data_IF_202259814162
#
_entry.id   IF_202259814162
#
_cell.length_a   1.000
_cell.length_b   1.000
_cell.length_c   1.000
_cell.angle_alpha   90.00
_cell.angle_beta   90.00
_cell.angle_gamma   90.00
#
_symmetry.space_group_name_H-M   'P 1'
#
loop_
_entity.id
_entity.type
_entity.pdbx_description
1 polymer ?
#
# COMPACT_ATOMS: atom_id res chain seq x y z
N UNK A 1 -3.03 -38.47 -12.01
CA UNK A 1 -3.86 -37.68 -11.63
C UNK A 1 -3.38 -35.98 -10.94
N UNK A 2 -3.58 -35.17 -11.68
CA UNK A 2 -2.93 -34.03 -11.74
C UNK A 2 -3.85 -33.02 -10.51
N UNK A 3 -3.14 -32.34 -9.40
CA UNK A 3 -3.99 -31.71 -8.43
C UNK A 3 -3.67 -30.40 -8.53
N UNK A 4 -3.86 -30.02 -9.56
CA UNK A 4 -3.46 -28.40 -9.95
C UNK A 4 -4.86 -27.41 -9.73
N UNK A 5 -4.63 -26.80 -8.30
CA UNK A 5 -5.76 -25.76 -7.80
C UNK A 5 -5.58 -24.98 -6.71
N UNK A 6 -4.05 -24.97 -6.84
CA UNK A 6 -3.59 -23.89 -5.20
C UNK A 6 -2.47 -23.19 -5.94
N UNK A 7 -1.91 -22.94 -7.28
CA UNK A 7 -0.54 -22.14 -7.96
C UNK A 7 -1.45 -20.79 -8.20
N UNK A 8 -2.19 -20.90 -8.85
CA UNK A 8 -3.15 -19.86 -9.44
C UNK A 8 -3.22 -18.63 -8.43
N UNK A 9 -3.45 -18.68 -6.99
CA UNK A 9 -4.12 -17.98 -5.84
C UNK A 9 -2.43 -17.49 -5.07
N UNK A 10 -1.93 -18.50 -5.19
CA UNK A 10 -0.38 -17.50 -4.77
C UNK A 10 0.21 -16.67 -5.72
N UNK A 11 0.18 -17.11 -6.79
CA UNK A 11 0.44 -16.40 -8.15
C UNK A 11 0.14 -14.85 -8.13
N UNK A 12 -0.84 -14.46 -7.56
CA UNK A 12 -2.06 -13.28 -7.82
C UNK A 12 -1.74 -12.62 -6.23
N UNK A 13 -1.17 -13.27 -5.22
CA UNK A 13 -0.88 -12.61 -3.68
C UNK A 13 0.92 -12.06 -3.78
N UNK A 14 1.38 -13.22 -4.54
CA UNK A 14 3.00 -12.95 -4.78
C UNK A 14 3.37 -13.85 -6.02
N UNK A 15 4.57 -12.66 -6.58
CA UNK A 15 5.40 -13.26 -7.60
C UNK A 15 6.30 -13.17 -7.40
N UNK A 16 7.33 -14.26 -7.93
CA UNK A 16 8.54 -14.56 -7.98
C UNK A 16 9.29 -14.31 -9.33
N UNK A 17 10.01 -13.19 -9.26
CA UNK A 17 10.73 -12.26 -9.98
C UNK A 17 12.18 -11.69 -9.71
N UNK A 18 12.85 -11.68 -10.75
CA UNK A 18 14.32 -10.72 -10.59
C UNK A 18 13.95 -9.32 -9.83
N UNK A 19 15.23 -9.10 -8.87
CA UNK A 19 14.79 -7.69 -8.14
C UNK A 19 15.02 -6.96 -9.26
N UNK A 20 14.60 -5.67 -9.31
CA UNK A 20 14.61 -4.82 -10.05
C UNK A 20 16.81 -4.38 -10.76
N UNK A 21 17.49 -4.65 -11.52
CA UNK A 21 18.26 -4.64 -12.34
C UNK A 21 18.94 -3.50 -12.05
N UNK A 22 18.25 -2.03 -12.02
CA UNK A 22 18.42 -0.83 -11.58
C UNK A 22 18.75 -0.61 -10.06
N UNK A 23 18.01 -1.57 -9.29
CA UNK A 23 19.01 -1.47 -7.79
C UNK A 23 20.12 -1.90 -7.48
N UNK A 24 20.56 -3.43 -8.40
CA UNK A 24 21.22 -3.91 -7.74
C UNK A 24 22.49 -3.83 -8.46
N UNK A 25 22.74 -3.38 -9.28
CA UNK A 25 23.83 -2.94 -10.55
C UNK A 25 24.87 -2.52 -9.44
N UNK A 26 24.44 -0.86 -9.15
CA UNK A 26 25.08 -0.31 -7.97
C UNK A 26 25.74 -1.52 -7.22
N UNK A 27 25.72 -2.51 -6.75
CA UNK A 27 26.01 -3.50 -5.83
C UNK A 27 26.92 -4.64 -6.52
N UNK A 28 26.93 -4.53 -7.57
CA UNK A 28 28.00 -5.68 -8.53
C UNK A 28 27.25 -6.94 -8.09
N UNK A 29 26.27 -7.24 -7.77
CA UNK A 29 25.53 -8.32 -7.37
C UNK A 29 24.31 -8.76 -8.48
N UNK A 30 24.32 -9.75 -9.25
CA UNK A 30 23.37 -10.03 -9.99
C UNK A 30 21.84 -10.20 -9.58
N UNK A 31 21.05 -10.23 -10.10
CA UNK A 31 19.53 -9.69 -9.39
C UNK A 31 19.04 -10.77 -8.98
N UNK A 32 19.11 -11.14 -7.74
CA UNK A 32 18.33 -11.96 -6.94
C UNK A 32 16.96 -12.13 -7.44
N UNK A 33 16.19 -13.82 -7.78
CA UNK A 33 14.73 -13.67 -7.68
C UNK A 33 14.32 -13.81 -6.19
N UNK A 34 13.59 -12.47 -5.88
CA UNK A 34 12.45 -12.42 -4.25
C UNK A 34 11.27 -12.82 -4.75
N UNK A 35 10.62 -13.39 -4.20
CA UNK A 35 9.28 -13.38 -4.08
C UNK A 35 8.78 -12.41 -3.42
N UNK A 36 7.71 -11.82 -4.00
CA UNK A 36 7.11 -10.27 -3.35
C UNK A 36 5.72 -9.79 -3.35
N UNK A 37 4.93 -9.43 -2.62
CA UNK A 37 3.71 -9.27 -3.02
C UNK A 37 3.32 -8.54 -4.38
N UNK A 38 2.28 -9.30 -5.35
CA UNK A 38 1.62 -7.95 -5.92
C UNK A 38 1.04 -6.60 -5.28
N UNK A 39 0.90 -5.61 -6.39
CA UNK A 39 0.34 -4.66 -6.36
C UNK A 39 -0.91 -4.44 -5.27
N UNK A 40 -1.76 -5.78 -5.81
CA UNK A 40 -2.88 -5.94 -5.79
C UNK A 40 -3.19 -6.48 -4.40
N UNK A 41 -2.48 -7.55 -4.00
CA UNK A 41 -1.94 -7.86 -2.76
C UNK A 41 -1.51 -7.03 -1.61
N UNK A 42 -0.89 -6.23 -1.94
CA UNK A 42 0.19 -5.07 -1.40
C UNK A 42 -1.28 -3.97 -0.87
N UNK A 43 -2.11 -3.71 -1.28
CA UNK A 43 -3.05 -2.42 -1.31
C UNK A 43 -4.32 -3.56 -0.50
N UNK A 44 -4.49 -4.47 -0.56
CA UNK A 44 -5.05 -5.34 0.51
C UNK A 44 -4.60 -5.84 1.84
N UNK A 45 -3.26 -6.10 1.97
CA UNK A 45 -2.87 -5.97 2.99
C UNK A 45 -2.98 -4.23 3.93
N UNK A 46 -2.26 -3.48 2.67
CA UNK A 46 -2.78 -2.27 3.50
C UNK A 46 -3.84 -1.51 4.22
N UNK A 47 -4.91 -1.94 3.24
CA UNK A 47 -6.46 -1.90 3.78
C UNK A 47 -7.07 -2.37 5.03
N UNK A 48 -6.20 -4.00 4.89
CA UNK A 48 -6.35 -4.30 6.74
C UNK A 48 -5.58 -3.89 7.78
N UNK A 49 -4.30 -3.69 7.15
CA UNK A 49 -3.65 -3.02 8.35
C UNK A 49 -3.96 -1.97 9.12
N UNK A 50 -4.44 -0.83 7.94
CA UNK A 50 -5.11 0.53 8.27
C UNK A 50 -6.58 0.20 9.33
N UNK A 51 -7.22 -0.59 9.28
CA UNK A 51 -8.35 -1.31 10.02
C UNK A 51 -7.98 -1.59 11.19
N UNK A 52 -7.00 -2.41 11.42
CA UNK A 52 -6.83 -3.22 12.58
C UNK A 52 -5.87 -3.24 13.41
N UNK A 53 -4.98 -2.19 12.99
CA UNK A 53 -3.95 -1.52 14.29
C UNK A 53 -4.46 -1.17 14.90
N UNK A 54 -3.85 -1.45 16.57
CA UNK A 54 -4.39 -0.80 17.63
C UNK A 54 -4.55 0.58 17.93
N UNK A 55 -3.47 0.62 16.99
CA UNK A 55 -2.72 2.63 16.75
C UNK A 55 -2.45 2.60 15.16
N UNK A 56 -3.31 3.98 14.89
CA UNK A 56 -3.68 4.31 13.63
C UNK A 56 -2.59 4.79 13.05
N UNK A 57 -1.36 4.49 11.88
CA UNK A 57 -0.40 5.21 11.35
C UNK A 57 -0.93 5.53 9.87
N UNK A 58 -0.37 6.98 9.97
CA UNK A 58 -0.03 7.57 8.86
C UNK A 58 0.87 7.24 7.87
N UNK A 59 1.49 6.19 8.33
CA UNK A 59 2.48 5.84 7.03
C UNK A 59 1.42 4.56 6.03
N UNK A 60 0.49 4.57 7.01
CA UNK A 60 -0.53 2.98 5.92
C UNK A 60 -1.18 4.15 4.75
N UNK A 61 -1.61 5.15 4.91
CA UNK A 61 -2.06 6.52 4.65
C UNK A 61 -1.13 6.42 2.52
N UNK A 62 0.15 6.61 3.46
CA UNK A 62 0.89 7.22 2.06
C UNK A 62 1.61 6.30 1.66
N UNK A 63 1.37 4.83 2.52
CA UNK A 63 2.15 3.40 0.85
C UNK A 63 0.70 3.02 0.14
N UNK A 64 -0.93 3.40 0.56
CA UNK A 64 -1.82 3.13 0.12
C UNK A 64 -1.53 4.45 -1.28
N UNK A 65 -1.37 5.92 -1.24
CA UNK A 65 -1.15 6.55 -1.98
C UNK A 65 -0.11 6.06 -3.11
N UNK A 66 0.70 5.75 -2.52
CA UNK A 66 1.63 6.19 -3.22
C UNK A 66 1.92 4.24 -4.46
N UNK A 67 1.20 3.17 -3.54
CA UNK A 67 0.77 2.24 -4.28
C UNK A 67 -0.42 2.45 -5.94
N UNK A 68 -1.58 3.31 -5.15
CA UNK A 68 -2.48 3.73 -5.73
C UNK A 68 -1.72 4.57 -7.37
N UNK A 69 -1.07 5.36 -7.20
CA UNK A 69 -0.58 6.21 -7.90
C UNK A 69 0.76 5.46 -9.24
N UNK A 70 1.43 4.81 -8.45
CA UNK A 70 2.27 4.15 -8.86
C UNK A 70 2.26 3.22 -9.78
N UNK A 71 1.09 2.52 -9.20
CA UNK A 71 0.60 1.16 -9.95
C UNK A 71 -0.93 1.33 -10.40
N UNK A 72 -1.24 0.34 -11.36
CA UNK A 72 -2.84 0.62 -11.74
C UNK A 72 -3.86 -0.62 -11.00
N UNK A 73 -3.14 -0.86 -9.96
CA UNK A 73 -3.94 -2.00 -9.12
C UNK A 73 -5.15 -2.04 -8.85
N UNK A 74 -6.25 -2.87 -8.82
CA UNK A 74 -7.47 -2.63 -8.45
C UNK A 74 -7.64 -3.86 -7.64
N UNK A 75 -7.74 -4.11 -5.91
CA UNK A 75 -7.10 -4.96 -5.45
C UNK A 75 -8.95 -5.85 -5.15
N UNK A 76 -9.94 -5.57 -6.10
CA UNK A 76 -11.07 -6.68 -6.06
C UNK A 76 -10.58 -7.85 -7.18
N UNK A 77 -11.32 -9.37 -6.77
CA UNK A 77 -11.97 -9.17 -5.72
C UNK A 77 -11.51 -9.07 -4.68
N UNK A 78 -12.02 -9.08 -3.48
CA UNK A 78 -11.63 -8.57 -1.55
C UNK A 78 -12.13 -9.96 -1.27
N UNK A 79 -11.41 -10.50 -0.59
CA UNK A 79 -11.54 -11.39 0.85
C UNK A 79 -12.78 -10.85 1.39
N UNK A 80 -13.31 -11.86 2.08
CA UNK A 80 -14.23 -11.74 3.08
C UNK A 80 -13.70 -10.63 4.02
N UNK A 81 -12.35 -10.84 4.75
CA UNK A 81 -11.80 -10.10 5.70
C UNK A 81 -11.39 -8.97 5.68
N UNK A 82 -10.83 -8.33 4.41
CA UNK A 82 -10.55 -7.47 3.62
C UNK A 82 -12.04 -6.62 3.31
N UNK A 83 -12.80 -6.73 3.03
CA UNK A 83 -14.31 -6.53 2.90
C UNK A 83 -14.49 -5.78 4.18
N UNK A 84 -14.39 -6.98 4.89
CA UNK A 84 -14.80 -6.23 6.73
C UNK A 84 -14.24 -5.23 7.12
N UNK A 85 -12.87 -5.29 6.86
CA UNK A 85 -12.11 -4.14 7.50
C UNK A 85 -12.54 -2.90 6.46
N UNK A 86 -12.90 -2.52 5.44
CA UNK A 86 -13.16 -1.48 4.72
C UNK A 86 -13.81 -0.22 5.47
N UNK A 87 -14.79 -0.30 6.41
CA UNK A 87 -15.33 0.59 7.01
C UNK A 87 -14.46 1.42 8.11
N UNK A 88 -13.88 0.42 8.96
CA UNK A 88 -12.99 0.69 10.05
C UNK A 88 -12.07 1.41 9.34
N UNK A 89 -11.53 1.33 8.26
CA UNK A 89 -10.11 1.56 7.63
C UNK A 89 -10.44 3.01 7.07
N UNK A 90 -11.67 3.18 6.66
CA UNK A 90 -12.30 4.73 5.97
C UNK A 90 -12.40 5.85 7.00
N UNK A 91 -12.91 5.00 8.55
CA UNK A 91 -12.91 5.93 10.00
C UNK A 91 -11.64 6.35 10.12
N UNK A 92 -10.61 5.30 10.17
CA UNK A 92 -9.23 5.69 10.34
C UNK A 92 -8.23 6.73 9.58
N UNK A 93 -8.90 6.21 8.06
CA UNK A 93 -8.18 7.34 6.91
C UNK A 93 -8.61 8.79 7.43
N UNK A 94 -10.17 8.91 7.60
CA UNK A 94 -10.81 9.97 7.88
C UNK A 94 -10.10 10.69 9.32
N UNK A 95 -9.94 10.37 10.74
CA UNK A 95 -8.95 10.25 11.83
C UNK A 95 -8.14 11.07 12.01
N UNK A 96 -7.02 10.73 10.78
CA UNK A 96 -6.00 10.67 10.37
C UNK A 96 -5.37 12.40 10.72
N UNK A 97 -4.60 13.09 11.55
CA UNK A 97 -4.28 14.44 11.30
C UNK A 97 -3.07 14.39 10.17
N UNK A 98 -2.72 15.77 9.99
CA UNK A 98 -1.70 16.24 9.36
C UNK A 98 -0.22 16.14 10.31
N UNK A 99 -0.72 16.79 11.91
CA UNK A 99 0.33 16.43 12.44
C UNK A 99 1.19 14.92 12.80
N UNK A 100 0.53 13.79 12.77
CA UNK A 100 0.62 12.90 13.28
C UNK A 100 1.58 11.96 11.68
N UNK A 101 1.04 12.48 10.43
CA UNK A 101 1.67 12.55 9.08
C UNK A 101 3.16 13.01 9.23
N UNK A 102 3.12 14.29 9.59
CA UNK A 102 4.11 15.42 9.66
C UNK A 102 5.18 14.48 10.64
N UNK A 103 5.27 14.12 12.39
CA UNK A 103 6.00 13.16 12.61
C UNK A 103 5.96 11.99 12.32
N UNK A 104 5.52 11.61 11.61
CA UNK A 104 5.80 9.79 11.58
C UNK A 104 6.39 9.47 9.71
N UNK A 105 5.91 10.46 8.89
CA UNK A 105 6.10 9.99 7.90
C UNK A 105 7.22 11.04 6.97
N UNK A 106 6.92 12.52 7.51
CA UNK A 106 7.55 13.30 7.02
C UNK A 106 9.47 12.80 6.97
N UNK A 107 10.21 12.61 8.30
CA UNK A 107 11.13 12.48 8.61
C UNK A 107 12.18 11.42 8.46
N UNK A 108 10.72 10.60 7.51
CA UNK A 108 11.34 9.05 6.37
C UNK A 108 11.96 9.44 5.16
N UNK A 109 11.17 10.47 4.77
CA UNK A 109 11.65 11.09 3.33
C UNK A 109 12.80 11.81 3.08
N UNK A 110 13.33 11.49 1.59
CA UNK A 110 14.29 12.48 1.09
C UNK A 110 14.55 13.68 1.58
N UNK A 111 14.99 15.10 1.29
CA UNK A 111 15.09 16.18 1.77
C UNK A 111 14.24 16.68 0.52
N UNK A 112 14.59 16.16 -0.44
CA UNK A 112 13.56 17.18 -1.44
C UNK A 112 12.34 16.15 -1.65
N UNK A 113 11.71 15.72 -1.15
CA UNK A 113 10.25 14.76 -0.84
C UNK A 113 9.91 15.16 0.33
N UNK A 114 10.43 15.72 1.47
CA UNK A 114 10.09 16.39 2.57
C UNK A 114 9.75 17.98 1.84
N UNK A 115 10.09 18.56 0.98
CA UNK A 115 9.55 20.23 0.72
C UNK A 115 8.16 19.69 -0.12
N UNK A 116 7.85 18.71 -1.28
CA UNK A 116 6.87 18.37 -1.72
C UNK A 116 5.77 18.03 -0.77
N UNK A 117 6.25 16.63 0.05
CA UNK A 117 4.98 15.70 0.76
C UNK A 117 4.87 16.67 2.48
N UNK A 118 5.83 17.11 2.61
CA UNK A 118 5.75 17.68 3.65
C UNK A 118 4.91 19.15 4.17
N UNK A 119 3.74 19.16 3.75
CA UNK A 119 3.03 20.43 3.51
C UNK A 119 1.11 19.99 3.68
N UNK A 120 0.69 20.67 4.21
CA UNK A 120 -0.58 20.16 4.34
C UNK A 120 -1.83 19.50 3.51
N UNK A 121 -0.93 20.26 2.25
CA UNK A 121 -1.81 20.26 1.29
C UNK A 121 -1.62 19.05 0.42
N UNK A 122 -0.61 18.58 0.23
CA UNK A 122 -0.24 17.36 0.09
C UNK A 122 -0.47 16.30 1.11
N UNK A 123 -1.03 16.39 2.47
CA UNK A 123 -1.58 15.74 3.39
C UNK A 123 -3.00 15.87 2.63
N UNK A 124 -3.82 16.39 2.55
CA UNK A 124 -5.07 16.49 2.32
C UNK A 124 -5.25 15.24 1.19
N UNK A 125 -4.44 16.14 -0.17
CA UNK A 125 -4.78 15.61 -1.37
C UNK A 125 -4.01 13.63 -1.30
N UNK A 126 -3.54 13.32 -0.44
CA UNK A 126 -3.24 11.90 -0.32
C UNK A 126 -4.26 11.16 0.36
N UNK A 127 -4.80 11.84 1.55
CA UNK A 127 -6.22 11.36 2.44
C UNK A 127 -7.50 11.32 1.30
N UNK A 128 -7.31 12.31 0.76
CA UNK A 128 -8.61 12.13 -0.18
C UNK A 128 -8.96 11.07 -1.44
N UNK A 129 -7.79 10.99 -1.90
CA UNK A 129 -7.42 10.20 -2.61
C UNK A 129 -7.82 8.38 -2.41
N UNK A 130 -6.90 8.21 -0.76
CA UNK A 130 -7.01 7.04 -0.14
C UNK A 130 -8.55 6.83 0.15
N UNK A 131 -9.22 7.88 0.79
CA UNK A 131 -10.55 7.51 1.21
C UNK A 131 -11.42 7.20 -0.13
N UNK A 132 -11.52 8.31 -0.93
CA UNK A 132 -11.84 7.86 -2.23
C UNK A 132 -12.08 6.47 -3.06
N UNK A 133 -10.52 6.08 -3.03
CA UNK A 133 -10.65 4.77 -3.72
C UNK A 133 -10.81 3.51 -2.52
N UNK A 134 -11.01 3.79 -1.37
CA UNK A 134 -11.40 2.74 -0.10
C UNK A 134 -12.64 2.94 -0.70
N UNK A 135 -13.65 3.91 -0.65
CA UNK A 135 -15.15 3.97 -0.87
C UNK A 135 -15.81 3.43 -1.89
N UNK A 136 -15.05 3.07 -2.97
CA UNK A 136 -14.95 2.70 -4.92
C UNK A 136 -14.98 1.20 -4.66
N UNK A 137 -14.19 0.65 -3.55
CA UNK A 137 -13.65 -0.48 -3.46
C UNK A 137 -14.91 -1.36 -2.37
N UNK A 138 -15.76 -0.79 -1.61
CA UNK A 138 -16.94 -0.96 -0.69
C UNK A 138 -18.17 -1.11 -1.69
N UNK A 139 -18.25 -0.35 -3.21
CA UNK A 139 -18.94 -0.47 -4.00
C UNK A 139 -19.20 -1.73 -4.67
#
# INVERSE_FOLDING_TARGET
MSNIGRRGARDEEYVLEPARSDIVRPYGIPAPTVNHHTARSAVRQKIHALASRSETQARDIWDLDHLLRSTTADPRPLSRDVRAALPEALERAMSLSYDVFKAQVVPCLSYEDQTTYGTQDAWDRMRELVVQRLEEFRS
#
